data_IF_251252324116
#
_entry.id   IF_251252324116
#
_cell.length_a   1.000
_cell.length_b   1.000
_cell.length_c   1.000
_cell.angle_alpha   90.00
_cell.angle_beta   90.00
_cell.angle_gamma   90.00
#
_symmetry.space_group_name_H-M   'P 1'
#
loop_
_entity.id
_entity.type
_entity.pdbx_description
1 polymer ?
#
# COMPACT_ATOMS: atom_id res chain seq x y z
N UNK A 1 -73.72 -13.78 3.00
CA UNK A 1 -72.32 -14.25 4.07
C UNK A 1 -71.40 -12.95 3.79
N UNK A 2 -71.19 -12.67 5.14
CA UNK A 2 -70.65 -13.53 6.75
C UNK A 2 -69.50 -12.88 7.21
N UNK A 3 -69.85 -11.40 8.14
CA UNK A 3 -68.75 -10.68 8.83
C UNK A 3 -67.73 -11.92 9.23
N UNK A 4 -66.12 -11.26 9.07
CA UNK A 4 -65.51 -10.75 10.54
C UNK A 4 -63.93 -9.72 10.19
N UNK A 5 -64.28 -8.59 10.29
CA UNK A 5 -63.44 -7.65 11.21
C UNK A 5 -62.35 -8.26 12.07
N UNK A 6 -61.15 -7.95 11.97
CA UNK A 6 -60.61 -7.40 13.54
C UNK A 6 -59.61 -6.38 13.24
N UNK A 7 -59.89 -5.23 14.16
CA UNK A 7 -59.58 -3.97 13.89
C UNK A 7 -58.83 -4.30 16.01
N UNK A 8 -57.61 -3.44 16.12
CA UNK A 8 -57.24 -3.17 17.47
C UNK A 8 -55.65 -3.36 17.36
N UNK A 9 -54.77 -2.03 17.41
CA UNK A 9 -55.07 -0.90 18.51
C UNK A 9 -53.49 -0.62 18.39
N UNK A 10 -53.63 0.52 18.61
CA UNK A 10 -52.49 2.11 18.83
C UNK A 10 -52.36 1.79 20.70
N UNK A 11 -50.90 2.17 20.87
CA UNK A 11 -50.36 2.95 22.27
C UNK A 11 -49.08 3.41 20.86
N UNK A 12 -48.61 5.01 21.56
CA UNK A 12 -48.69 5.83 21.95
C UNK A 12 -48.49 5.11 23.61
N UNK A 13 -47.63 6.19 24.13
CA UNK A 13 -46.63 7.27 24.27
C UNK A 13 -45.61 6.96 25.37
N UNK A 14 -44.35 7.98 25.04
CA UNK A 14 -43.79 9.05 25.76
C UNK A 14 -42.25 9.12 25.40
N UNK A 15 -41.79 9.95 25.60
CA UNK A 15 -40.99 11.51 25.31
C UNK A 15 -40.71 11.52 26.99
N UNK A 16 -39.92 11.48 27.75
CA UNK A 16 -38.45 12.39 27.56
C UNK A 16 -37.19 12.01 27.81
N UNK A 17 -35.96 12.28 27.52
CA UNK A 17 -35.31 13.42 27.96
C UNK A 17 -34.07 13.98 27.69
N UNK A 18 -33.15 14.40 26.70
CA UNK A 18 -31.77 15.56 27.05
C UNK A 18 -31.78 15.96 28.41
N UNK A 19 -30.41 15.56 28.45
CA UNK A 19 -29.69 16.93 29.12
C UNK A 19 -28.76 17.44 28.31
N UNK A 20 -28.57 18.74 27.70
CA UNK A 20 -27.36 19.54 27.16
C UNK A 20 -26.36 19.88 27.84
N UNK A 21 -25.24 20.27 27.44
CA UNK A 21 -24.35 21.10 27.36
C UNK A 21 -23.66 21.29 28.68
N UNK A 22 -22.33 21.21 28.96
CA UNK A 22 -21.26 22.48 29.41
C UNK A 22 -19.82 22.42 28.34
N UNK A 23 -20.07 23.77 27.63
CA UNK A 23 -19.11 24.32 27.58
C UNK A 23 -18.40 24.99 28.77
N UNK A 24 -16.89 25.15 28.94
CA UNK A 24 -16.31 25.91 29.61
C UNK A 24 -14.77 26.09 28.83
N UNK A 25 -14.66 27.84 28.83
CA UNK A 25 -13.71 28.71 28.12
C UNK A 25 -12.29 28.44 29.39
N UNK A 26 -11.27 29.35 29.19
CA UNK A 26 -10.63 29.77 29.69
C UNK A 26 -9.84 28.73 30.76
N UNK A 27 -7.95 29.08 30.82
CA UNK A 27 -7.46 30.27 30.68
C UNK A 27 -6.03 30.12 30.59
N UNK A 28 -5.22 30.33 30.03
CA UNK A 28 -3.56 30.86 30.34
C UNK A 28 -3.50 32.05 31.38
N UNK A 29 -2.39 31.34 31.61
CA UNK A 29 -1.69 32.51 32.37
C UNK A 29 -0.07 32.75 31.71
N UNK A 30 0.42 33.36 32.42
CA UNK A 30 1.14 34.56 31.23
C UNK A 30 3.05 34.18 31.55
N UNK A 31 3.90 34.05 30.44
CA UNK A 31 5.09 34.60 30.36
C UNK A 31 5.29 36.04 30.37
N UNK A 32 5.78 37.04 30.97
CA UNK A 32 6.08 38.06 30.97
C UNK A 32 7.64 38.36 30.37
N UNK A 33 8.01 39.47 29.14
CA UNK A 33 8.16 40.36 28.68
C UNK A 33 10.29 40.62 29.18
N UNK A 34 11.14 39.76 28.27
CA UNK A 34 12.28 41.09 27.75
C UNK A 34 13.28 41.05 28.80
N UNK A 35 14.29 42.18 28.27
CA UNK A 35 15.07 41.60 26.74
C UNK A 35 16.54 41.90 27.08
N UNK A 36 17.46 41.67 26.17
CA UNK A 36 18.65 42.33 25.62
C UNK A 36 19.95 41.18 26.14
N UNK A 37 20.40 40.75 24.91
CA UNK A 37 21.46 41.78 24.20
C UNK A 37 22.30 40.91 23.09
N UNK A 38 22.68 41.85 21.85
CA UNK A 38 23.53 41.68 20.83
C UNK A 38 24.78 41.50 21.17
N UNK A 39 25.56 40.26 20.12
CA UNK A 39 26.65 40.99 19.20
C UNK A 39 27.10 40.14 18.82
N UNK A 40 27.32 40.38 17.34
CA UNK A 40 28.64 39.75 16.55
C UNK A 40 28.57 38.28 15.86
N UNK A 41 28.54 38.11 14.76
CA UNK A 41 29.55 37.96 13.55
C UNK A 41 30.55 37.26 13.27
N UNK A 42 30.70 36.14 12.79
CA UNK A 42 31.58 36.26 11.81
C UNK A 42 31.47 34.59 11.02
N UNK A 43 31.62 34.45 9.71
CA UNK A 43 31.71 33.37 8.87
C UNK A 43 33.57 33.55 8.56
N UNK A 44 33.39 32.05 8.75
CA UNK A 44 35.69 31.83 8.30
C UNK A 44 35.24 31.57 6.40
N UNK A 45 35.77 32.21 5.84
CA UNK A 45 36.44 31.56 4.50
C UNK A 45 37.77 31.34 4.74
N UNK A 46 38.11 29.93 4.77
CA UNK A 46 39.60 29.45 4.70
C UNK A 46 39.83 29.51 3.50
N UNK A 47 40.95 30.39 2.86
CA UNK A 47 41.87 30.38 1.98
C UNK A 47 43.02 29.09 2.16
N UNK A 48 43.08 28.45 1.11
CA UNK A 48 44.18 27.40 1.24
C UNK A 48 45.20 27.84 0.20
N UNK A 49 46.65 28.34 1.27
CA UNK A 49 47.53 28.74 0.23
C UNK A 49 47.73 27.27 -0.83
N UNK A 50 48.49 28.24 -2.53
CA UNK A 50 49.22 27.44 -3.42
C UNK A 50 50.73 27.47 -3.15
N UNK A 51 51.41 25.99 -3.19
CA UNK A 51 52.26 25.42 -3.14
C UNK A 51 52.21 24.73 -4.51
N UNK A 52 53.41 25.60 -5.60
CA UNK A 52 53.76 24.61 -6.60
C UNK A 52 55.15 24.20 -6.28
N UNK A 53 55.54 22.85 -6.71
CA UNK A 53 56.63 22.69 -7.58
C UNK A 53 57.29 20.94 -7.64
N UNK A 54 57.38 20.45 -8.51
CA UNK A 54 58.08 19.37 -9.67
C UNK A 54 57.34 18.01 -9.94
N UNK A 55 57.81 18.36 -11.11
CA UNK A 55 57.26 17.05 -12.08
C UNK A 55 58.16 15.76 -12.02
N UNK A 56 57.57 14.20 -11.96
CA UNK A 56 58.27 13.68 -12.29
C UNK A 56 57.37 12.65 -13.61
N UNK A 57 57.41 11.99 -14.65
CA UNK A 57 57.11 11.71 -15.74
C UNK A 57 56.84 9.95 -15.35
N UNK A 58 56.08 9.53 -15.97
CA UNK A 58 55.82 8.02 -16.30
C UNK A 58 54.60 7.34 -16.22
N UNK A 59 53.93 6.65 -16.96
CA UNK A 59 53.26 6.53 -18.23
C UNK A 59 51.68 6.10 -18.51
N UNK A 60 51.12 6.33 -19.18
CA UNK A 60 49.51 6.41 -19.52
C UNK A 60 49.18 4.79 -19.15
N UNK A 61 48.61 4.49 -18.51
CA UNK A 61 47.99 3.49 -17.73
C UNK A 61 46.32 3.57 -18.23
N UNK A 62 45.73 2.94 -19.16
CA UNK A 62 44.33 3.27 -19.37
C UNK A 62 43.69 2.53 -18.50
N UNK A 63 42.96 3.72 -17.90
CA UNK A 63 41.44 3.26 -16.42
C UNK A 63 40.68 3.99 -16.98
N UNK A 64 39.68 2.98 -17.76
CA UNK A 64 38.66 3.46 -17.68
C UNK A 64 37.65 4.12 -16.98
N UNK A 65 37.46 5.20 -17.36
CA UNK A 65 36.04 5.88 -16.40
C UNK A 65 35.43 4.95 -16.12
N UNK A 66 34.98 4.80 -14.32
CA UNK A 66 33.83 4.33 -13.78
C UNK A 66 32.53 5.24 -14.35
N UNK A 67 31.90 5.08 -14.96
CA UNK A 67 30.41 5.05 -15.48
C UNK A 67 29.55 5.70 -14.45
N UNK A 68 29.50 6.60 -13.93
CA UNK A 68 28.49 7.10 -13.17
C UNK A 68 27.47 6.00 -13.30
N UNK A 69 26.83 5.21 -13.33
CA UNK A 69 25.68 4.32 -13.03
C UNK A 69 24.66 5.30 -12.84
N UNK A 70 24.20 6.03 -13.52
CA UNK A 70 23.11 6.87 -12.96
C UNK A 70 21.69 6.15 -12.80
N UNK A 71 21.54 5.92 -11.68
CA UNK A 71 20.31 5.09 -11.23
C UNK A 71 18.95 5.85 -12.30
N UNK A 72 18.81 4.91 -13.11
CA UNK A 72 17.45 5.50 -14.31
C UNK A 72 16.35 4.99 -13.14
N UNK A 73 15.76 6.27 -13.10
CA UNK A 73 14.24 6.14 -12.67
C UNK A 73 13.58 5.79 -13.53
N UNK A 74 13.63 4.38 -13.30
CA UNK A 74 12.46 3.49 -14.24
C UNK A 74 11.40 4.51 -14.18
N UNK A 75 10.76 5.12 -14.98
CA UNK A 75 9.31 5.69 -15.75
C UNK A 75 8.77 4.53 -15.61
N UNK A 76 7.43 3.94 -14.95
CA UNK A 76 6.86 3.02 -14.87
C UNK A 76 6.09 2.67 -16.18
N UNK A 77 7.01 2.10 -17.37
CA UNK A 77 6.52 1.73 -18.69
C UNK A 77 4.85 0.43 -18.22
N UNK A 78 4.01 1.74 -18.46
CA UNK A 78 2.74 0.57 -18.27
C UNK A 78 2.76 -0.55 -19.20
N UNK A 79 2.89 -1.80 -18.44
CA UNK A 79 3.27 -3.02 -19.59
C UNK A 79 1.77 -2.96 -19.91
N UNK A 80 1.90 -3.14 -21.42
CA UNK A 80 0.44 -3.41 -22.43
C UNK A 80 0.34 -4.86 -21.80
N UNK A 81 -1.05 -4.87 -22.43
CA UNK A 81 -1.79 -6.67 -22.36
C UNK A 81 -0.65 -6.83 -23.59
N UNK A 82 -0.69 -8.55 -22.78
CA UNK A 82 0.05 -9.40 -24.56
C UNK A 82 -1.43 -9.15 -25.57
N UNK A 83 -2.28 -8.68 -25.92
CA UNK A 83 -3.65 -8.61 -26.50
C UNK A 83 -3.68 -7.52 -26.82
N UNK A 84 -2.45 -6.57 -26.64
CA UNK A 84 -2.11 -4.83 -27.05
C UNK A 84 -3.30 -3.99 -26.95
N UNK A 85 -3.57 -2.94 -27.62
CA UNK A 85 -4.55 -1.63 -27.39
C UNK A 85 -5.98 -2.03 -28.28
N UNK A 86 -7.24 -1.33 -27.66
CA UNK A 86 -8.24 -1.22 -28.04
C UNK A 86 -8.25 -1.32 -29.20
N UNK A 87 -7.51 -0.57 -30.28
CA UNK A 87 -7.54 -0.97 -31.70
C UNK A 87 -6.77 -1.98 -32.45
N UNK A 88 -5.85 -2.50 -31.60
CA UNK A 88 -5.54 -4.12 -32.03
C UNK A 88 -6.62 -5.14 -31.74
N UNK A 89 -7.27 -5.02 -30.16
CA UNK A 89 -8.41 -6.21 -29.95
C UNK A 89 -9.49 -5.48 -28.69
N UNK A 90 -9.91 -5.49 -29.72
CA UNK A 90 -11.60 -4.15 -29.55
C UNK A 90 -12.30 -5.23 -28.73
N UNK A 91 -12.38 -6.63 -29.13
CA UNK A 91 -13.09 -7.40 -27.96
C UNK A 91 -13.03 -7.82 -26.71
N UNK A 92 -11.57 -7.48 -26.73
CA UNK A 92 -10.84 -8.12 -25.35
C UNK A 92 -11.64 -6.84 -24.52
N UNK A 93 -11.65 -5.35 -24.73
CA UNK A 93 -12.02 -4.60 -24.12
C UNK A 93 -13.11 -4.70 -23.65
N UNK A 94 -14.01 -5.56 -24.56
CA UNK A 94 -15.92 -5.66 -23.45
C UNK A 94 -16.38 -6.91 -23.01
N UNK A 95 -16.79 -7.09 -22.07
CA UNK A 95 -17.44 -8.29 -21.43
C UNK A 95 -18.10 -9.02 -22.97
N UNK A 96 -17.48 -10.62 -22.59
CA UNK A 96 -18.18 -11.24 -23.31
C UNK A 96 -19.66 -11.67 -23.31
N UNK A 97 -20.56 -12.23 -23.89
CA UNK A 97 -21.77 -12.38 -23.33
C UNK A 97 -22.03 -13.39 -22.92
N UNK A 98 -21.64 -14.89 -23.89
CA UNK A 98 -21.30 -16.18 -23.68
C UNK A 98 -20.36 -16.36 -22.43
N UNK A 99 -21.07 -17.39 -21.57
CA UNK A 99 -20.48 -18.09 -20.07
C UNK A 99 -19.10 -18.08 -20.27
N UNK A 100 -18.32 -19.11 -21.27
CA UNK A 100 -17.54 -19.92 -21.47
C UNK A 100 -16.60 -18.95 -21.88
N UNK A 101 -17.02 -18.08 -22.87
CA UNK A 101 -15.50 -16.69 -23.40
C UNK A 101 -15.66 -15.51 -22.19
N UNK A 102 -17.07 -15.58 -21.60
CA UNK A 102 -16.32 -14.80 -20.26
C UNK A 102 -15.06 -14.96 -18.95
N UNK A 103 -15.74 -16.37 -18.48
CA UNK A 103 -14.51 -17.17 -17.78
C UNK A 103 -13.02 -16.88 -18.55
N UNK A 104 -13.10 -17.31 -19.56
CA UNK A 104 -11.64 -17.43 -20.38
C UNK A 104 -11.20 -15.87 -20.30
N UNK A 105 -12.16 -14.81 -20.65
CA UNK A 105 -11.36 -13.36 -20.73
C UNK A 105 -11.53 -12.89 -18.86
N UNK A 106 -12.26 -13.29 -18.04
CA UNK A 106 -11.59 -13.24 -17.09
C UNK A 106 -10.39 -13.48 -16.27
N UNK A 107 -10.30 -14.63 -16.60
CA UNK A 107 -9.04 -15.71 -16.21
C UNK A 107 -7.95 -14.46 -16.70
N UNK A 108 -7.76 -14.31 -18.59
CA UNK A 108 -6.88 -13.63 -18.52
C UNK A 108 -6.43 -12.02 -18.12
N UNK A 109 -7.59 -11.67 -18.16
CA UNK A 109 -7.48 -9.97 -17.67
C UNK A 109 -7.21 -10.24 -16.03
N UNK A 110 -7.97 -11.41 -15.24
CA UNK A 110 -6.90 -11.63 -14.04
C UNK A 110 -5.90 -11.52 -14.07
N UNK A 111 -5.31 -12.70 -14.77
CA UNK A 111 -3.74 -12.59 -14.59
C UNK A 111 -3.04 -11.60 -15.34
N UNK A 112 -3.65 -10.48 -15.87
CA UNK A 112 -2.51 -9.45 -16.29
C UNK A 112 -2.39 -8.22 -14.94
N UNK A 113 -4.13 -8.41 -14.42
CA UNK A 113 -4.18 -7.61 -13.22
C UNK A 113 -3.16 -8.06 -12.45
N UNK A 114 -3.13 -9.28 -11.78
CA UNK A 114 -1.99 -9.57 -11.05
C UNK A 114 -1.00 -9.06 -11.06
N UNK A 115 -0.31 -9.50 -12.48
CA UNK A 115 0.99 -8.86 -12.77
C UNK A 115 0.81 -6.95 -12.82
N UNK A 116 0.25 -6.85 -13.22
CA UNK A 116 -0.31 -4.98 -13.16
C UNK A 116 0.03 -4.47 -11.83
N UNK A 117 -0.66 -5.75 -10.66
CA UNK A 117 -0.77 -5.16 -9.13
C UNK A 117 0.91 -5.72 -8.56
N UNK A 118 1.57 -6.42 -9.21
CA UNK A 118 2.76 -6.96 -8.53
C UNK A 118 3.54 -6.14 -8.85
N UNK A 119 4.14 -5.44 -10.59
CA UNK A 119 4.84 -4.63 -11.26
C UNK A 119 4.69 -3.33 -9.86
N UNK A 120 3.05 -2.59 -9.80
CA UNK A 120 3.13 -1.24 -9.16
C UNK A 120 3.15 -1.39 -7.66
N UNK A 121 3.20 -2.67 -7.39
CA UNK A 121 3.12 -2.88 -5.89
C UNK A 121 1.79 -2.47 -5.24
N UNK A 122 0.88 -2.55 -5.53
CA UNK A 122 -0.55 -2.69 -5.33
C UNK A 122 -1.21 -3.83 -4.78
N UNK A 123 -1.30 -3.49 -3.35
CA UNK A 123 -2.26 -5.00 -2.67
C UNK A 123 -3.81 -4.57 -2.31
N UNK A 124 -3.94 -3.20 -3.09
CA UNK A 124 -5.70 -3.60 -2.29
C UNK A 124 -5.63 -2.09 -3.68
N UNK A 125 -7.13 -2.76 -4.31
CA UNK A 125 -7.86 -2.21 -5.69
C UNK A 125 -9.03 -1.92 -5.44
N UNK A 126 -9.01 -0.15 -5.60
CA UNK A 126 -10.51 0.16 -5.90
C UNK A 126 -11.12 0.26 -6.91
N UNK A 127 -12.40 -0.06 -6.92
CA UNK A 127 -13.06 0.56 -8.25
C UNK A 127 -12.63 1.73 -9.17
N UNK A 128 -12.50 2.65 -8.20
CA UNK A 128 -12.21 4.04 -8.90
C UNK A 128 -11.23 4.15 -9.71
N UNK A 129 -9.57 3.33 -8.79
CA UNK A 129 -8.59 3.05 -9.63
C UNK A 129 -8.47 2.46 -10.65
N UNK A 130 -9.06 1.13 -10.99
CA UNK A 130 -9.63 0.12 -11.71
C UNK A 130 -9.79 1.21 -12.94
N UNK A 131 -11.08 1.99 -12.94
CA UNK A 131 -11.89 2.87 -13.77
C UNK A 131 -10.90 3.98 -14.46
N UNK A 132 -9.76 4.21 -13.75
CA UNK A 132 -8.95 5.81 -14.09
C UNK A 132 -7.79 5.24 -14.66
N UNK A 133 -6.82 4.33 -14.29
CA UNK A 133 -5.78 3.71 -14.78
C UNK A 133 -5.75 3.01 -16.31
N UNK A 134 -5.12 3.11 -17.19
CA UNK A 134 -4.84 1.95 -18.29
C UNK A 134 -4.25 0.91 -17.89
N UNK A 135 -4.54 0.13 -18.75
CA UNK A 135 -5.43 -0.16 -19.96
C UNK A 135 -7.21 0.19 -19.45
N UNK A 136 -7.29 -0.50 -18.15
CA UNK A 136 -9.01 -1.06 -17.34
C UNK A 136 -9.38 -0.08 -17.99
N UNK A 137 -9.22 2.22 -17.92
CA UNK A 137 -9.85 2.93 -18.30
C UNK A 137 -10.68 3.14 -19.42
N UNK A 138 -10.09 1.98 -20.63
CA UNK A 138 -10.50 1.90 -21.98
C UNK A 138 -11.74 0.59 -22.41
N UNK A 139 -11.77 0.32 -21.25
CA UNK A 139 -12.96 -0.85 -21.15
C UNK A 139 -14.46 -0.27 -20.96
N UNK A 140 -14.97 -1.55 -21.65
CA UNK A 140 -16.37 -0.99 -21.96
C UNK A 140 -17.22 -1.66 -20.66
N UNK A 141 -18.30 -0.87 -19.91
CA UNK A 141 -18.72 -1.40 -18.59
C UNK A 141 -17.93 -1.65 -17.13
N UNK A 142 -17.03 -0.59 -17.45
CA UNK A 142 -15.58 -0.50 -16.22
C UNK A 142 -16.11 -1.67 -15.04
N UNK A 143 -16.97 -1.32 -14.49
CA UNK A 143 -17.56 -1.07 -12.98
C UNK A 143 -18.04 -3.17 -13.10
N UNK A 144 -18.66 -3.34 -14.22
CA UNK A 144 -19.13 -5.03 -14.50
C UNK A 144 -17.87 -5.43 -14.87
N UNK A 145 -17.11 -5.16 -15.74
CA UNK A 145 -15.55 -5.49 -16.15
C UNK A 145 -15.11 -5.98 -14.76
N UNK A 146 -14.87 -4.97 -14.08
CA UNK A 146 -13.92 -5.14 -12.98
C UNK A 146 -14.67 -6.07 -11.90
N UNK A 147 -16.07 -6.41 -11.79
CA UNK A 147 -16.72 -7.26 -10.64
C UNK A 147 -16.42 -8.78 -11.14
N UNK A 148 -16.31 -8.81 -12.36
CA UNK A 148 -16.13 -10.20 -13.53
C UNK A 148 -14.45 -10.57 -13.21
N UNK A 149 -13.55 -9.64 -13.44
CA UNK A 149 -12.76 -10.44 -13.34
C UNK A 149 -12.48 -10.44 -11.98
N UNK A 150 -12.48 -9.49 -10.79
CA UNK A 150 -12.19 -9.75 -9.44
C UNK A 150 -13.12 -11.16 -9.03
N UNK A 151 -14.15 -11.53 -9.88
CA UNK A 151 -15.03 -13.11 -9.27
C UNK A 151 -13.71 -14.06 -9.75
N UNK A 152 -13.25 -14.02 -10.96
CA UNK A 152 -12.60 -14.67 -11.72
C UNK A 152 -11.21 -15.16 -10.42
N UNK A 153 -10.63 -14.25 -9.85
CA UNK A 153 -9.62 -14.07 -9.27
C UNK A 153 -9.85 -14.56 -7.51
N UNK A 154 -11.23 -14.26 -7.46
CA UNK A 154 -11.57 -14.65 -6.15
C UNK A 154 -11.51 -16.25 -6.18
N UNK A 155 -12.20 -16.68 -7.12
CA UNK A 155 -12.43 -18.67 -7.52
C UNK A 155 -11.09 -19.17 -7.32
N UNK A 156 -10.27 -18.15 -8.21
CA UNK A 156 -8.12 -18.88 -8.06
C UNK A 156 -7.79 -18.58 -6.78
N UNK A 157 -8.45 -18.08 -5.51
CA UNK A 157 -8.27 -17.68 -3.77
C UNK A 157 -6.70 -16.91 -4.23
N UNK A 158 -6.92 -16.05 -4.89
CA UNK A 158 -5.69 -15.03 -5.11
C UNK A 158 -6.23 -13.78 -4.83
N UNK A 159 -7.68 -13.58 -4.59
CA UNK A 159 -8.24 -12.33 -4.15
C UNK A 159 -9.74 -12.29 -3.10
N UNK A 160 -9.90 -10.99 -2.17
CA UNK A 160 -10.91 -11.24 -1.37
C UNK A 160 -11.65 -10.28 -1.60
N UNK A 161 -12.58 -9.58 -1.22
CA UNK A 161 -13.46 -8.28 -1.52
C UNK A 161 -13.30 -8.22 0.27
N UNK A 162 -12.76 -6.95 0.13
CA UNK A 162 -12.23 -6.17 1.94
C UNK A 162 -13.37 -5.39 2.23
N UNK A 163 -14.59 -5.11 1.54
CA UNK A 163 -15.91 -4.21 2.28
C UNK A 163 -17.23 -5.32 1.60
N UNK A 164 -18.31 -5.07 2.34
CA UNK A 164 -19.47 -5.86 1.63
C UNK A 164 -19.96 -5.05 0.34
N UNK A 165 -19.52 -4.02 0.15
CA UNK A 165 -20.09 -2.96 -1.25
C UNK A 165 -19.67 -3.75 -2.58
N UNK A 166 -17.92 -4.48 -1.79
CA UNK A 166 -17.75 -4.25 -3.63
C UNK A 166 -16.76 -3.45 -4.38
N UNK A 167 -16.35 -2.73 -3.40
CA UNK A 167 -15.48 -1.14 -3.85
C UNK A 167 -13.78 -1.53 -3.65
N UNK A 168 -13.37 -2.88 -3.05
CA UNK A 168 -12.24 -3.10 -2.79
C UNK A 168 -11.91 -3.96 -2.69
N UNK A 169 -10.76 -4.73 -3.62
CA UNK A 169 -10.27 -5.66 -3.71
C UNK A 169 -8.84 -5.96 -3.50
N UNK A 170 -8.37 -7.22 -2.44
CA UNK A 170 -7.55 -7.62 -1.35
C UNK A 170 -6.73 -8.43 -3.46
N UNK A 171 -5.64 -8.00 -3.55
CA UNK A 171 -4.71 -8.88 -4.61
C UNK A 171 -4.19 -9.22 -3.69
N UNK A 172 -3.97 -11.12 -3.86
CA UNK A 172 -2.54 -11.40 -3.38
C UNK A 172 -1.72 -12.27 -4.35
N UNK A 173 -0.83 -11.27 -5.36
CA UNK A 173 -0.02 -11.86 -5.79
C UNK A 173 1.23 -12.53 -5.48
N UNK A 174 1.25 -12.50 -4.00
CA UNK A 174 2.46 -13.19 -3.00
C UNK A 174 1.86 -13.65 -2.36
N UNK A 175 2.24 -14.70 -1.54
CA UNK A 175 1.41 -15.36 -0.69
C UNK A 175 1.59 -14.59 0.99
N UNK A 176 1.30 -14.73 1.68
CA UNK A 176 1.53 -14.59 3.30
C UNK A 176 2.74 -14.76 4.09
N UNK A 177 2.75 -16.20 3.71
CA UNK A 177 3.58 -17.17 4.16
C UNK A 177 5.05 -16.41 3.55
N UNK A 178 4.92 -16.25 2.57
CA UNK A 178 6.45 -15.49 1.77
C UNK A 178 6.97 -14.05 2.15
N UNK A 179 5.70 -13.57 2.61
CA UNK A 179 6.01 -12.17 3.42
C UNK A 179 6.40 -12.20 4.38
N UNK A 180 6.46 -13.41 5.37
CA UNK A 180 7.00 -13.75 6.77
C UNK A 180 8.15 -14.26 6.55
N UNK A 181 8.84 -14.99 5.76
CA UNK A 181 10.15 -15.03 5.04
C UNK A 181 10.75 -14.07 4.90
N UNK A 182 10.49 -13.21 3.92
CA UNK A 182 11.33 -11.98 4.04
C UNK A 182 11.23 -11.13 4.61
N UNK A 183 10.38 -11.08 5.63
CA UNK A 183 11.10 -10.03 6.95
C UNK A 183 11.54 -10.51 7.41
N UNK A 184 11.82 -11.77 8.09
CA UNK A 184 12.39 -12.47 8.80
C UNK A 184 14.08 -12.59 8.04
N UNK A 185 14.15 -12.80 6.87
CA UNK A 185 15.77 -12.68 6.03
C UNK A 185 15.96 -10.97 6.39
N UNK A 186 14.93 -9.95 6.29
CA UNK A 186 15.36 -8.96 6.32
C UNK A 186 16.22 -8.25 7.83
N UNK A 187 14.90 -8.41 9.09
CA UNK A 187 15.30 -8.74 10.08
C UNK A 187 16.81 -9.30 10.74
N UNK A 188 17.50 -10.40 10.45
CA UNK A 188 18.60 -10.89 10.32
C UNK A 188 19.73 -10.34 9.52
N UNK A 189 20.04 -9.55 8.38
CA UNK A 189 20.39 -9.05 7.42
C UNK A 189 20.76 -7.55 8.30
N UNK A 190 20.23 -6.79 8.71
CA UNK A 190 19.77 -6.12 9.69
C UNK A 190 19.71 -5.65 11.14
N UNK A 191 20.08 -6.68 11.64
CA UNK A 191 19.79 -7.00 13.23
C UNK A 191 18.35 -6.28 13.76
N UNK A 192 17.45 -6.20 13.01
CA UNK A 192 16.22 -5.73 13.97
C UNK A 192 15.51 -6.48 14.37
N UNK A 193 15.98 -7.14 15.58
CA UNK A 193 15.10 -7.79 16.59
C UNK A 193 13.41 -7.20 16.95
N UNK A 194 13.27 -5.97 17.05
CA UNK A 194 11.70 -5.74 17.58
C UNK A 194 11.30 -5.10 15.84
N UNK A 195 9.77 -5.70 16.16
CA UNK A 195 8.83 -5.16 14.95
C UNK A 195 7.46 -4.75 15.32
N UNK A 196 7.40 -3.84 14.83
CA UNK A 196 5.58 -3.86 15.10
C UNK A 196 5.24 -2.59 14.16
N UNK A 197 3.76 -3.31 13.87
CA UNK A 197 2.88 -2.68 12.42
C UNK A 197 3.23 -1.67 12.20
N UNK A 198 3.08 -0.65 12.91
CA UNK A 198 3.46 1.08 12.65
C UNK A 198 5.36 1.53 12.09
N UNK A 199 5.81 0.75 12.94
CA UNK A 199 6.88 0.81 12.45
C UNK A 199 7.36 0.09 11.12
N UNK A 200 6.83 -0.77 11.06
CA UNK A 200 7.05 -0.93 9.64
C UNK A 200 6.71 -0.44 8.57
N UNK A 201 5.53 0.50 8.78
CA UNK A 201 4.65 0.89 7.82
C UNK A 201 5.58 2.67 7.40
N UNK A 202 5.89 2.98 9.20
CA UNK A 202 6.34 4.25 9.26
C UNK A 202 8.10 4.47 8.47
N UNK A 203 8.48 3.59 9.49
CA UNK A 203 9.99 3.79 9.70
C UNK A 203 10.69 2.70 8.26
N UNK A 204 9.92 1.96 7.83
CA UNK A 204 10.75 0.76 6.50
C UNK A 204 9.75 1.14 5.48
N UNK A 205 9.19 2.08 4.81
CA UNK A 205 8.81 2.46 4.13
C UNK A 205 8.85 2.56 2.76
N UNK A 206 10.44 2.39 2.48
CA UNK A 206 11.54 1.98 1.26
C UNK A 206 11.44 0.23 1.27
N UNK A 207 10.53 -0.53 1.89
CA UNK A 207 10.65 -1.82 1.74
C UNK A 207 9.44 -2.61 1.10
N UNK A 208 8.98 -2.88 0.96
CA UNK A 208 8.02 -3.89 0.03
C UNK A 208 7.00 -4.19 0.66
N UNK A 209 7.52 -4.77 1.64
CA UNK A 209 6.26 -4.97 2.57
C UNK A 209 5.97 -4.46 3.41
N UNK A 210 6.34 -2.53 3.34
CA UNK A 210 5.68 -2.22 4.15
C UNK A 210 4.55 -1.42 2.96
N UNK A 211 4.47 -1.54 2.15
CA UNK A 211 3.05 -1.00 1.17
C UNK A 211 2.02 -2.38 1.08
N UNK A 212 2.06 -3.51 2.32
CA UNK A 212 0.99 -4.62 2.97
C UNK A 212 -0.17 -3.59 3.77
N UNK A 213 -1.30 -4.19 2.97
CA UNK A 213 -2.07 -3.56 4.28
C UNK A 213 -1.66 -4.12 5.96
N UNK A 214 -2.62 -2.85 6.60
CA UNK A 214 -2.41 -3.02 8.16
C UNK A 214 -3.00 -4.53 8.59
N UNK A 215 -3.76 -5.17 8.17
CA UNK A 215 -4.28 -6.37 8.44
C UNK A 215 -3.74 -7.34 8.10
N UNK A 216 -3.11 -7.06 7.02
CA UNK A 216 -2.00 -8.57 6.73
C UNK A 216 -0.90 -8.52 7.08
N UNK A 217 -0.75 -7.48 7.86
CA UNK A 217 0.99 -7.16 8.48
C UNK A 217 0.58 -8.03 9.68
N UNK A 218 -0.60 -7.97 10.53
CA UNK A 218 -0.96 -8.80 11.72
C UNK A 218 -0.71 -10.43 11.73
N UNK A 219 -1.36 -10.06 10.35
CA UNK A 219 -1.40 -11.78 9.77
C UNK A 219 -0.02 -12.78 9.59
N UNK A 220 0.83 -11.47 8.67
CA UNK A 220 2.26 -11.95 8.73
C UNK A 220 2.87 -12.16 10.13
N UNK A 221 2.74 -11.01 10.73
CA UNK A 221 3.28 -11.34 12.09
C UNK A 221 3.39 -12.78 12.61
N UNK A 222 1.43 -13.13 12.63
CA UNK A 222 0.97 -14.23 13.57
C UNK A 222 2.16 -15.09 12.67
N UNK A 223 1.91 -15.46 11.23
CA UNK A 223 3.00 -16.62 10.96
C UNK A 223 3.94 -16.71 10.86
N UNK A 224 5.13 -15.68 11.30
CA UNK A 224 6.03 -15.22 11.77
C UNK A 224 6.50 -15.82 12.90
N UNK A 225 5.45 -15.87 14.14
CA UNK A 225 5.06 -16.70 15.40
C UNK A 225 4.80 -17.75 15.18
N UNK A 226 3.82 -18.11 14.63
CA UNK A 226 3.36 -19.54 14.30
C UNK A 226 4.98 -20.25 13.42
N UNK A 227 5.78 -20.11 12.63
CA UNK A 227 6.73 -20.83 11.80
C UNK A 227 8.22 -20.42 12.91
N UNK A 228 8.05 -19.91 14.24
CA UNK A 228 9.05 -20.00 15.38
C UNK A 228 10.28 -19.02 14.50
N UNK A 229 9.85 -17.88 14.07
CA UNK A 229 11.20 -17.22 13.52
C UNK A 229 10.78 -15.92 14.68
N UNK A 230 9.70 -15.70 15.76
CA UNK A 230 9.31 -14.58 16.30
C UNK A 230 8.45 -14.75 17.55
N UNK A 231 8.31 -14.00 18.61
CA UNK A 231 7.86 -14.05 19.37
C UNK A 231 7.03 -12.80 20.00
N UNK A 232 5.73 -13.18 20.40
CA UNK A 232 5.24 -11.67 20.79
C UNK A 232 5.22 -11.54 22.00
N UNK A 233 5.74 -9.95 21.76
CA UNK A 233 6.02 -9.00 22.97
C UNK A 233 4.87 -8.80 24.05
N UNK A 234 3.57 -8.49 23.26
CA UNK A 234 2.55 -8.06 23.87
C UNK A 234 1.26 -8.88 23.86
N UNK A 235 0.58 -9.23 24.70
CA UNK A 235 -1.07 -10.05 24.54
C UNK A 235 -1.94 -9.49 23.50
N UNK A 236 -1.69 -8.21 23.21
CA UNK A 236 -2.85 -7.53 22.06
C UNK A 236 -1.95 -7.73 20.88
N UNK A 237 -0.76 -8.38 20.57
CA UNK A 237 -0.60 -8.89 19.54
C UNK A 237 -0.26 -8.24 18.66
N UNK A 238 0.55 -7.02 18.83
CA UNK A 238 0.76 -5.50 18.58
C UNK A 238 2.20 -5.46 17.68
N UNK A 239 3.02 -6.22 18.63
CA UNK A 239 4.31 -6.09 18.35
C UNK A 239 5.15 -7.63 18.59
N UNK A 240 6.61 -7.69 17.67
CA UNK A 240 7.10 -9.01 17.92
C UNK A 240 8.28 -8.95 18.34
N UNK A 241 9.70 -9.63 18.52
CA UNK A 241 10.60 -9.90 19.19
C UNK A 241 11.01 -10.80 18.00
N UNK A 242 12.08 -11.41 17.35
CA UNK A 242 12.79 -12.09 16.63
C UNK A 242 13.50 -12.91 17.05
N UNK A 243 13.64 -14.10 17.12
CA UNK A 243 14.43 -15.01 17.21
C UNK A 243 15.95 -14.78 16.71
N UNK A 244 16.79 -15.38 16.88
CA UNK A 244 17.99 -15.60 15.95
C UNK A 244 19.10 -16.81 16.58
#
# INVERSE_FOLDING_TARGET
MGVREKRRERKRTEEAERPSKTQSTETLPPVEERPDLMTESHAPEVIIETSAEAAVEEPLTTVEEPHAVVEETHATAVEMPPWGDIAESEWMYGVPDRERDRQLWAEEWGDYLLQWSQHRLVHVLSVSTFISEPPFKDMKNKVDAFRVIAQGLIEKEVAEWTDKKQRQLRIYWRPLEEWADMIYEWCLATGRLRLDVKSIIIQYANQDFAKLPEKDLYRVLALMVDKGYAEWVDKKKGAVTVDI
#
